data_IF_638002425599
#
_entry.id   IF_638002425599
#
_cell.length_a   1.000
_cell.length_b   1.000
_cell.length_c   1.000
_cell.angle_alpha   90.00
_cell.angle_beta   90.00
_cell.angle_gamma   90.00
#
_symmetry.space_group_name_H-M   'P 1'
#
loop_
_entity.id
_entity.type
_entity.pdbx_description
1 polymer ?
#
# COMPACT_ATOMS: atom_id res chain seq x y z
N UNK A 1 -14.21 8.78 -6.75
CA UNK A 1 -12.45 7.92 -7.44
C UNK A 1 -13.02 6.77 -7.72
N UNK A 2 -12.17 6.26 -9.33
CA UNK A 2 -12.30 5.01 -8.77
C UNK A 2 -11.24 4.35 -8.11
N UNK A 3 -11.37 3.01 -8.09
CA UNK A 3 -10.25 2.26 -7.11
C UNK A 3 -9.06 2.49 -7.29
N UNK A 4 -8.92 2.10 -8.91
CA UNK A 4 -7.49 1.99 -10.14
C UNK A 4 -6.92 3.61 -9.83
N UNK A 5 -7.43 4.50 -9.72
CA UNK A 5 -7.11 5.96 -9.59
C UNK A 5 -6.32 6.43 -8.33
N UNK A 6 -6.95 5.58 -6.95
CA UNK A 6 -6.83 5.55 -5.53
C UNK A 6 -5.38 5.01 -5.54
N UNK A 7 -5.88 3.85 -6.11
CA UNK A 7 -4.31 2.52 -5.83
C UNK A 7 -2.87 3.27 -6.35
N UNK A 8 -3.22 4.36 -7.73
CA UNK A 8 -1.75 5.11 -8.53
C UNK A 8 -1.29 5.87 -7.31
N UNK A 9 -2.55 7.05 -6.89
CA UNK A 9 -1.90 7.64 -5.62
C UNK A 9 -1.05 7.48 -4.57
N UNK A 10 -2.17 6.22 -4.10
CA UNK A 10 -1.50 5.76 -2.82
C UNK A 10 -0.24 5.17 -3.26
N UNK A 11 0.54 4.57 -4.35
CA UNK A 11 1.54 3.97 -4.79
C UNK A 11 2.55 5.11 -5.03
N UNK A 12 2.29 6.39 -5.63
CA UNK A 12 3.40 7.38 -5.82
C UNK A 12 3.39 7.98 -3.92
N UNK A 13 2.17 8.05 -3.12
CA UNK A 13 2.96 8.41 -1.56
C UNK A 13 3.77 7.56 -1.02
N UNK A 14 3.17 6.31 -1.38
CA UNK A 14 4.36 5.23 -0.37
C UNK A 14 5.77 5.04 -1.00
N UNK A 15 6.12 6.00 -2.34
CA UNK A 15 7.12 5.95 -3.03
C UNK A 15 7.95 7.34 -2.49
N UNK A 16 7.43 7.92 -2.02
CA UNK A 16 7.73 9.51 -1.48
C UNK A 16 7.77 9.60 -0.13
N UNK A 17 7.75 8.26 0.45
CA UNK A 17 7.63 8.08 1.96
C UNK A 17 8.98 8.81 2.77
N UNK A 18 9.23 9.18 3.31
CA UNK A 18 10.62 8.91 4.19
C UNK A 18 11.38 8.08 5.02
N UNK A 19 10.14 7.53 5.73
CA UNK A 19 10.36 6.39 6.85
C UNK A 19 9.32 5.34 7.08
N UNK A 20 9.38 4.36 7.37
CA UNK A 20 8.34 3.10 7.71
C UNK A 20 6.96 3.77 8.93
N UNK A 21 7.29 4.75 9.42
CA UNK A 21 6.25 5.67 10.17
C UNK A 21 5.02 5.93 9.28
N UNK A 22 5.92 6.97 8.13
CA UNK A 22 5.44 7.37 7.10
C UNK A 22 4.64 6.41 5.93
N UNK A 23 4.70 5.49 5.93
CA UNK A 23 4.58 4.37 5.39
C UNK A 23 3.26 3.55 5.42
N UNK A 24 3.55 3.25 7.03
CA UNK A 24 2.59 2.66 7.79
C UNK A 24 1.30 3.91 7.61
N UNK A 25 1.58 5.16 8.06
CA UNK A 25 0.36 5.84 8.05
C UNK A 25 -0.11 6.07 6.47
N UNK A 26 0.25 6.08 5.78
CA UNK A 26 -0.23 6.20 4.16
C UNK A 26 -1.31 5.07 3.79
N UNK A 27 -0.74 4.00 4.30
CA UNK A 27 -1.89 2.87 4.54
C UNK A 27 -3.03 2.43 5.26
N UNK A 28 -2.65 3.09 6.21
CA UNK A 28 -3.49 3.67 7.31
C UNK A 28 -4.66 4.25 7.10
N UNK A 29 -4.38 5.23 6.31
CA UNK A 29 -5.16 6.26 5.49
C UNK A 29 -6.05 6.10 4.47
N UNK A 30 -5.43 5.05 3.62
CA UNK A 30 -5.44 4.57 2.23
C UNK A 30 -6.81 3.39 2.90
N UNK A 31 -6.53 2.47 3.82
CA UNK A 31 -7.24 1.73 4.34
C UNK A 31 -8.94 2.28 4.59
N UNK A 32 -8.90 3.38 5.97
CA UNK A 32 -10.04 3.99 6.20
C UNK A 32 -10.85 4.73 5.20
N UNK A 33 -10.47 5.68 3.95
CA UNK A 33 -10.96 5.85 2.99
C UNK A 33 -11.43 4.74 1.80
N UNK A 34 -11.06 4.04 2.13
CA UNK A 34 -11.64 2.31 1.12
C UNK A 34 -13.29 1.90 1.47
N UNK A 35 -13.69 1.82 0.31
CA UNK A 35 -14.61 1.69 0.01
C UNK A 35 -14.68 -0.26 0.46
N UNK A 36 -13.96 -0.87 -0.05
CA UNK A 36 -13.70 -2.09 0.12
C UNK A 36 -11.85 -2.34 0.36
N UNK A 37 -11.58 -2.27 1.29
CA UNK A 37 -10.50 -2.39 1.89
C UNK A 37 -9.31 -3.69 0.72
N UNK A 38 -9.96 -5.20 0.56
CA UNK A 38 -9.71 -5.75 0.15
C UNK A 38 -9.56 -5.70 -1.43
N UNK A 39 -9.96 -5.51 -2.55
CA UNK A 39 -10.04 -4.99 -3.51
C UNK A 39 -9.52 -4.20 -3.62
N UNK A 40 -8.88 -2.95 -2.57
CA UNK A 40 -7.74 -2.00 -2.99
C UNK A 40 -6.48 -2.40 -2.65
N UNK A 41 -6.26 -3.30 -1.63
CA UNK A 41 -4.56 -3.72 -1.26
C UNK A 41 -4.93 -5.11 -2.60
N UNK A 42 -5.15 -6.03 -3.21
CA UNK A 42 -4.83 -6.40 -4.09
C UNK A 42 -4.64 -5.62 -5.62
N UNK A 43 -5.36 -4.74 -5.80
CA UNK A 43 -4.74 -3.94 -6.94
C UNK A 43 -3.67 -3.09 -6.49
N UNK A 44 -3.19 -2.70 -5.23
CA UNK A 44 -1.91 -1.88 -4.90
C UNK A 44 -0.78 -3.48 -4.34
N UNK A 45 -0.89 -4.73 -4.47
CA UNK A 45 -0.38 -5.71 -4.20
C UNK A 45 0.19 -5.90 -6.01
N UNK A 46 -0.75 -5.66 -6.79
CA UNK A 46 -0.49 -6.33 -8.40
C UNK A 46 0.42 -5.13 -8.90
N UNK A 47 0.09 -3.79 -8.61
CA UNK A 47 0.67 -2.56 -8.56
C UNK A 47 2.43 -2.61 -8.28
N UNK A 48 2.60 -3.10 -7.08
CA UNK A 48 3.89 -3.31 -6.56
C UNK A 48 4.67 -3.98 -7.51
N UNK A 49 3.60 -5.53 -7.63
CA UNK A 49 4.44 -6.31 -8.38
C UNK A 49 5.12 -6.35 -9.48
N UNK A 50 4.39 -5.21 -10.70
CA UNK A 50 4.97 -4.87 -11.37
C UNK A 50 6.26 -3.79 -11.63
N UNK A 51 6.17 -3.61 -10.71
CA UNK A 51 7.40 -2.65 -10.46
C UNK A 51 8.80 -2.75 -10.28
N UNK A 52 9.80 -2.64 -10.98
CA UNK A 52 11.18 -3.59 -11.08
C UNK A 52 12.07 -2.77 -10.42
N UNK A 53 12.89 -3.71 -9.48
CA UNK A 53 13.58 -3.05 -8.63
C UNK A 53 14.60 -1.99 -9.60
N UNK A 54 14.89 -2.16 -10.54
CA UNK A 54 15.94 -1.41 -11.34
C UNK A 54 15.55 0.14 -11.69
N UNK A 55 13.84 0.01 -11.55
CA UNK A 55 13.22 1.71 -11.74
C UNK A 55 13.13 2.06 -10.49
N UNK A 56 13.46 1.39 -8.89
CA UNK A 56 13.52 2.19 -7.91
C UNK A 56 14.72 2.59 -6.92
N UNK A 57 14.86 3.43 -6.05
CA UNK A 57 15.74 3.38 -4.84
C UNK A 57 15.65 2.37 -3.93
N UNK A 58 16.89 1.75 -3.56
CA UNK A 58 16.82 1.56 -2.46
C UNK A 58 15.60 2.02 -1.21
N UNK A 59 15.27 2.87 -0.74
CA UNK A 59 14.49 3.48 -0.08
C UNK A 59 13.01 3.51 -0.55
N UNK A 60 12.87 3.37 -1.87
CA UNK A 60 11.46 3.03 -2.33
C UNK A 60 11.00 1.69 -2.48
N UNK A 61 11.78 0.99 -2.81
CA UNK A 61 11.94 -0.51 -2.38
C UNK A 61 11.96 -0.81 -1.80
N UNK A 62 12.14 -0.42 -0.40
CA UNK A 62 11.94 -0.56 1.35
C UNK A 62 9.98 -0.38 1.02
N UNK A 63 10.46 0.85 0.98
CA UNK A 63 8.78 1.55 1.54
C UNK A 63 7.84 0.33 0.60
N UNK A 64 8.22 -0.11 -0.25
CA UNK A 64 6.82 -1.14 -0.61
C UNK A 64 6.77 -2.08 -0.42
N UNK A 65 8.42 -2.71 0.11
CA UNK A 65 8.06 -4.21 1.05
C UNK A 65 7.32 -4.03 2.57
N UNK A 66 7.58 -2.72 3.50
CA UNK A 66 6.84 -2.11 4.42
C UNK A 66 4.83 -2.03 3.88
N UNK A 67 5.14 -1.26 3.14
CA UNK A 67 3.35 -1.23 2.43
C UNK A 67 2.71 -2.86 2.42
N UNK A 68 3.54 -3.50 1.80
CA UNK A 68 2.83 -4.92 1.55
C UNK A 68 2.45 -5.57 3.13
N UNK A 69 4.09 -5.72 3.66
CA UNK A 69 3.51 -6.25 4.97
C UNK A 69 2.10 -5.51 5.54
N UNK A 70 2.12 -4.06 5.66
CA UNK A 70 0.85 -3.56 6.42
C UNK A 70 -0.79 -3.91 5.79
N UNK A 71 -0.36 -4.02 4.68
CA UNK A 71 -1.79 -4.33 3.62
C UNK A 71 -2.09 -6.04 4.50
N UNK A 72 -1.28 -6.62 4.67
CA UNK A 72 -1.38 -8.07 4.90
C UNK A 72 -2.12 -8.13 6.56
N UNK A 73 -1.06 -6.91 7.56
CA UNK A 73 -1.66 -6.52 9.03
C UNK A 73 -3.17 -6.53 8.96
N UNK A 74 -3.64 -5.53 7.91
CA UNK A 74 -4.76 -5.23 7.78
C UNK A 74 -5.67 -5.81 7.43
N UNK A 75 -5.67 -6.30 6.56
CA UNK A 75 -6.74 -7.76 5.80
C UNK A 75 -6.78 -9.09 7.11
N UNK A 76 -5.46 -9.40 7.85
CA UNK A 76 -5.54 -10.63 8.83
C UNK A 76 -6.76 -9.34 9.79
N UNK A 77 -6.15 -8.40 10.74
CA UNK A 77 -7.33 -7.90 11.50
C UNK A 77 -8.25 -8.28 11.58
N UNK A 78 -9.23 -7.80 10.21
CA UNK A 78 -10.56 -7.43 9.34
C UNK A 78 -11.02 -9.23 9.84
N UNK A 79 -10.48 -10.18 9.42
CA UNK A 79 -10.45 -11.54 9.22
C UNK A 79 -10.76 -12.09 10.63
N UNK A 80 -10.47 -11.84 11.37
CA UNK A 80 -10.17 -11.74 12.99
C UNK A 80 -11.34 -11.17 13.90
N UNK A 81 -11.78 -10.31 13.51
CA UNK A 81 -13.18 -9.52 13.72
C UNK A 81 -14.64 -9.67 13.59
N UNK A 82 -14.73 -10.67 12.30
CA UNK A 82 -15.59 -11.45 11.84
C UNK A 82 -15.92 -12.85 12.48
#
# INVERSE_FOLDING_TARGET
MRTSEQALSIIEQVKQAINDTAVEAIVFAAAEIASNKKALFEQLEALIGKISPLECTSQEWRNFRIARINFSKLLMREAATC
#
